data_IF_412521400189
#
_entry.id   IF_412521400189
#
_cell.length_a   1.000
_cell.length_b   1.000
_cell.length_c   1.000
_cell.angle_alpha   90.00
_cell.angle_beta   90.00
_cell.angle_gamma   90.00
#
_symmetry.space_group_name_H-M   'P 1'
#
loop_
_entity.id
_entity.type
_entity.pdbx_description
1 polymer ?
#
# COMPACT_ATOMS: atom_id res chain seq x y z
N UNK A 1 6.70 15.10 -21.16
CA UNK A 1 7.06 14.34 -19.74
C UNK A 1 6.71 15.88 -19.01
N UNK A 2 6.05 16.08 -17.99
CA UNK A 2 6.28 17.18 -17.18
C UNK A 2 5.94 16.20 -16.17
N UNK A 3 7.58 15.82 -15.16
CA UNK A 3 7.75 15.65 -13.79
C UNK A 3 7.22 16.54 -13.53
N UNK A 4 5.60 16.18 -12.13
CA UNK A 4 6.38 16.59 -10.95
C UNK A 4 6.46 16.22 -10.10
N UNK A 5 7.65 16.06 -9.63
CA UNK A 5 8.36 15.42 -8.61
C UNK A 5 7.60 15.45 -7.28
N UNK A 6 6.80 14.19 -6.66
CA UNK A 6 6.61 14.36 -5.37
C UNK A 6 7.44 15.23 -4.35
N UNK A 7 6.74 15.87 -3.93
CA UNK A 7 7.54 16.30 -2.48
C UNK A 7 7.87 14.98 -2.08
N UNK A 8 9.68 15.37 -1.31
CA UNK A 8 10.15 13.79 -1.55
C UNK A 8 9.14 13.70 0.23
N UNK A 9 8.55 12.81 -0.40
CA UNK A 9 7.43 11.87 1.22
C UNK A 9 8.38 11.17 2.24
N UNK A 10 8.10 11.83 3.05
CA UNK A 10 8.88 11.00 4.62
C UNK A 10 7.80 10.33 5.29
N UNK A 11 8.18 9.07 5.33
CA UNK A 11 7.73 8.30 6.34
C UNK A 11 8.52 8.29 7.93
N UNK A 12 7.79 8.42 8.95
CA UNK A 12 8.25 8.55 10.07
C UNK A 12 7.73 7.15 10.89
N UNK A 13 8.39 6.17 11.21
CA UNK A 13 8.09 4.83 11.69
C UNK A 13 9.26 4.27 12.44
N UNK A 14 8.35 3.53 13.79
CA UNK A 14 9.63 3.13 14.42
C UNK A 14 11.01 3.66 14.55
N UNK A 15 10.23 5.34 15.20
CA UNK A 15 11.69 6.38 15.36
C UNK A 15 12.97 6.63 14.20
N UNK A 16 12.31 6.39 13.57
CA UNK A 16 13.29 6.43 11.74
C UNK A 16 12.18 7.24 11.11
N UNK A 17 13.13 8.28 10.49
CA UNK A 17 12.65 8.93 9.14
C UNK A 17 13.41 8.88 7.95
N UNK A 18 12.39 7.94 7.38
CA UNK A 18 12.64 6.96 5.73
C UNK A 18 12.26 7.49 4.60
N UNK A 19 12.62 7.79 3.66
CA UNK A 19 11.92 8.46 2.25
C UNK A 19 11.55 7.19 1.72
N UNK A 20 10.38 7.20 0.93
CA UNK A 20 9.31 6.18 0.73
C UNK A 20 10.29 5.20 0.15
N UNK A 21 11.15 6.02 -0.53
CA UNK A 21 12.55 4.67 -1.61
C UNK A 21 13.13 3.89 -0.66
N UNK A 22 13.56 4.60 0.58
CA UNK A 22 14.16 3.84 1.43
C UNK A 22 12.92 2.65 1.96
N UNK A 23 12.45 3.39 2.41
CA UNK A 23 11.43 2.06 3.16
C UNK A 23 11.03 1.27 1.93
N UNK A 24 10.39 1.59 0.75
CA UNK A 24 9.54 0.67 -0.54
C UNK A 24 10.98 -0.08 -1.02
N UNK A 25 11.83 -0.47 -0.88
CA UNK A 25 13.27 -0.68 -1.08
C UNK A 25 12.91 -0.67 -2.66
N UNK A 26 12.56 0.83 -3.31
CA UNK A 26 12.60 0.81 -4.64
C UNK A 26 13.73 0.35 -5.37
N UNK A 27 13.89 -0.27 -6.22
CA UNK A 27 15.06 -0.58 -7.34
C UNK A 27 14.19 -0.26 -8.78
N UNK A 28 15.73 -0.56 -9.56
CA UNK A 28 15.15 -0.66 -11.02
C UNK A 28 14.09 -1.90 -11.58
N UNK A 29 14.11 -3.06 -11.25
CA UNK A 29 13.26 -3.95 -11.35
C UNK A 29 11.73 -4.25 -10.94
N UNK A 30 11.07 -3.27 -9.62
CA UNK A 30 10.27 -2.86 -9.12
C UNK A 30 9.70 -1.66 -9.63
N UNK A 31 10.08 -0.69 -10.83
CA UNK A 31 9.61 0.13 -11.36
C UNK A 31 8.73 0.08 -12.14
N UNK A 32 8.42 -1.13 -12.58
CA UNK A 32 7.83 -1.62 -13.78
C UNK A 32 6.61 -2.07 -13.14
N UNK A 33 5.28 -1.39 -12.33
CA UNK A 33 4.07 -1.51 -11.60
C UNK A 33 4.29 -0.64 -11.08
N UNK A 34 2.85 -0.34 -10.60
CA UNK A 34 1.90 0.39 -9.58
C UNK A 34 2.39 -0.54 -8.36
N UNK A 35 3.14 -1.40 -8.21
CA UNK A 35 3.73 -2.02 -6.71
C UNK A 35 4.69 -1.25 -6.10
N UNK A 36 4.55 -1.47 -4.51
CA UNK A 36 5.13 -1.20 -3.46
C UNK A 36 5.33 -2.43 -2.56
N UNK A 37 6.83 -2.76 -2.42
CA UNK A 37 7.38 -3.76 -1.91
C UNK A 37 8.42 -3.83 -0.42
N UNK A 38 7.83 -3.75 0.36
CA UNK A 38 8.41 -3.64 1.60
C UNK A 38 9.10 -4.96 2.40
N UNK A 39 10.08 -5.17 3.44
CA UNK A 39 10.36 -6.07 4.33
C UNK A 39 10.05 -5.56 5.37
N UNK A 40 8.78 -6.82 6.32
CA UNK A 40 8.63 -6.79 7.29
C UNK A 40 9.96 -7.01 8.52
N UNK A 41 9.18 -6.76 9.53
CA UNK A 41 10.36 -6.67 10.94
C UNK A 41 10.53 -8.53 11.10
N UNK A 42 9.65 -9.27 10.58
CA UNK A 42 9.71 -10.66 10.81
C UNK A 42 10.44 -11.39 9.24
N UNK A 43 11.35 -10.59 8.63
CA UNK A 43 11.94 -10.60 7.51
C UNK A 43 11.25 -11.00 5.93
N UNK A 44 9.99 -10.91 6.44
CA UNK A 44 8.63 -11.46 4.96
C UNK A 44 9.37 -10.01 4.20
N UNK A 45 8.94 -10.39 3.12
CA UNK A 45 8.74 -9.74 1.97
C UNK A 45 7.21 -9.58 1.59
N UNK A 46 6.67 -8.01 1.28
CA UNK A 46 5.52 -7.97 1.64
C UNK A 46 5.21 -7.00 -0.12
N UNK A 47 4.06 -6.98 -0.58
CA UNK A 47 4.17 -6.15 -2.04
C UNK A 47 2.92 -5.76 -2.13
N UNK A 48 2.63 -4.36 -2.05
CA UNK A 48 1.42 -3.63 -2.54
C UNK A 48 0.81 -3.96 -3.98
N UNK A 49 -0.11 -4.24 -4.50
CA UNK A 49 -0.89 -3.71 -5.73
C UNK A 49 -2.01 -3.10 -5.79
N UNK A 50 -1.41 -2.04 -6.06
CA UNK A 50 -2.98 -1.24 -6.60
C UNK A 50 -3.47 -1.28 -7.77
N UNK A 51 -4.96 -1.76 -7.37
CA UNK A 51 -5.71 -1.82 -8.12
C UNK A 51 -6.77 0.17 -8.50
N UNK A 52 -7.57 -0.05 -9.87
CA UNK A 52 -8.36 0.65 -9.63
C UNK A 52 -9.00 1.52 -8.99
N UNK A 53 -9.75 0.76 -8.15
CA UNK A 53 -10.90 1.31 -6.70
C UNK A 53 -9.96 0.72 -5.50
N UNK A 54 -9.08 -0.13 -5.34
CA UNK A 54 -8.42 -0.58 -4.04
C UNK A 54 -6.95 -0.95 -4.24
N UNK A 55 -6.10 -1.24 -3.18
CA UNK A 55 -5.23 -1.40 -2.60
C UNK A 55 -5.40 -2.85 -2.13
N UNK A 56 -4.14 -4.29 -2.50
CA UNK A 56 -4.14 -5.16 -1.66
C UNK A 56 -2.76 -5.80 -1.56
N UNK A 57 -2.79 -5.97 0.17
CA UNK A 57 -1.15 -6.56 0.54
C UNK A 57 -1.19 -8.09 -0.28
N UNK A 58 0.28 -8.52 -0.22
CA UNK A 58 0.19 -9.97 -0.59
C UNK A 58 2.01 -10.09 0.20
N UNK A 59 2.50 -11.62 0.77
CA UNK A 59 3.49 -11.78 0.87
C UNK A 59 3.88 -11.74 -0.77
N UNK A 60 5.31 -11.27 -0.56
CA UNK A 60 5.82 -11.30 -2.09
C UNK A 60 6.82 -12.93 -2.45
N UNK A 61 6.07 -13.97 -2.57
CA UNK A 61 6.68 -15.13 -2.73
C UNK A 61 5.57 -16.04 -3.84
N UNK A 62 6.12 -17.33 -4.15
CA UNK A 62 5.49 -17.72 -5.33
C UNK A 62 3.69 -17.61 -5.42
N UNK A 63 3.25 -17.84 -4.04
CA UNK A 63 1.88 -18.23 -3.64
C UNK A 63 1.18 -16.78 -3.89
N UNK A 64 1.78 -15.67 -4.09
CA UNK A 64 0.84 -14.28 -3.75
C UNK A 64 -0.04 -14.17 -2.51
N UNK A 65 0.45 -15.04 -1.18
CA UNK A 65 -0.86 -15.13 -0.41
C UNK A 65 -1.52 -13.71 0.45
N UNK A 66 -2.48 -13.41 0.12
CA UNK A 66 -3.42 -12.06 0.79
C UNK A 66 -3.18 -11.99 2.21
N UNK A 67 -2.34 -10.70 2.29
CA UNK A 67 -2.35 -10.16 3.92
C UNK A 67 -3.35 -8.95 4.25
N UNK A 68 -3.61 -7.98 3.22
CA UNK A 68 -4.61 -7.66 3.47
C UNK A 68 -5.48 -6.69 1.98
N UNK A 69 -6.49 -6.36 2.48
CA UNK A 69 -7.59 -5.62 1.21
C UNK A 69 -8.30 -4.64 1.96
N UNK A 70 -7.95 -3.62 0.94
CA UNK A 70 -9.00 -2.26 1.22
C UNK A 70 -10.21 -2.32 0.67
N UNK A 71 -11.46 -2.35 1.18
CA UNK A 71 -12.76 -2.08 1.12
C UNK A 71 -13.01 -0.44 1.28
N UNK A 72 -13.28 0.09 -0.19
CA UNK A 72 -13.73 1.59 -0.43
C UNK A 72 -15.02 1.18 0.21
N UNK A 73 -15.58 2.63 1.28
CA UNK A 73 -16.76 2.83 1.49
C UNK A 73 -17.78 2.93 0.31
N UNK A 74 -19.05 2.61 0.50
CA UNK A 74 -19.95 2.11 -0.30
C UNK A 74 -21.43 2.79 0.29
N UNK A 75 -22.00 3.17 -0.37
CA UNK A 75 -23.29 4.07 -0.11
C UNK A 75 -24.85 3.38 -0.05
N UNK A 76 -24.67 2.14 -0.41
CA UNK A 76 -25.88 0.95 0.03
C UNK A 76 -26.36 1.55 -1.46
N UNK A 77 -25.99 1.99 -2.51
CA UNK A 77 -26.81 1.75 -3.54
C UNK A 77 -27.28 0.24 -4.65
N UNK A 78 -26.67 -0.79 -4.44
CA UNK A 78 -26.55 -1.76 -4.79
C UNK A 78 -26.41 -3.47 -3.69
N UNK A 79 -25.76 -2.74 -2.52
CA UNK A 79 -25.53 -3.68 -1.65
C UNK A 79 -25.72 -2.97 -0.42
N UNK A 80 -25.48 -3.26 0.60
CA UNK A 80 -25.50 -3.12 2.29
C UNK A 80 -24.61 -1.95 2.42
N UNK A 81 -25.02 -0.56 3.35
CA UNK A 81 -23.91 0.27 3.10
C UNK A 81 -23.01 0.23 4.35
N UNK A 82 -21.54 0.45 3.99
CA UNK A 82 -20.37 0.41 4.51
C UNK A 82 -19.30 1.36 4.67
N UNK A 83 -19.29 1.93 6.15
CA UNK A 83 -17.42 2.37 6.48
C UNK A 83 -16.97 1.50 5.02
N UNK A 84 -15.42 2.38 4.77
CA UNK A 84 -14.13 2.07 4.43
C UNK A 84 -13.22 1.42 5.26
N UNK A 85 -12.91 0.02 5.38
CA UNK A 85 -12.05 -0.78 6.12
C UNK A 85 -11.30 -1.23 5.50
N UNK A 86 -10.23 -1.70 5.94
CA UNK A 86 -8.80 -2.26 5.83
C UNK A 86 -9.22 -3.97 6.55
N UNK A 87 -9.36 -4.88 5.61
CA UNK A 87 -9.57 -6.23 6.25
C UNK A 87 -7.90 -6.54 6.02
N UNK A 88 -7.63 -7.70 7.71
CA UNK A 88 -6.25 -8.07 7.51
C UNK A 88 -6.21 -9.99 7.53
N UNK A 89 -5.35 -10.64 7.41
CA UNK A 89 -5.52 -12.17 6.52
C UNK A 89 -4.50 -12.39 7.17
N UNK A 90 -4.67 -13.40 8.20
CA UNK A 90 -3.40 -14.52 9.08
C UNK A 90 -3.71 -14.14 10.55
N UNK A 91 -2.65 -14.92 10.84
CA UNK A 91 -2.13 -14.43 12.29
C UNK A 91 -0.51 -13.47 12.04
N UNK A 92 -1.37 -12.45 12.21
CA UNK A 92 -0.56 -11.21 12.38
C UNK A 92 0.52 -10.65 13.72
N UNK A 93 1.91 -10.50 13.54
CA UNK A 93 2.06 -9.89 15.13
C UNK A 93 1.77 -8.25 15.11
N UNK A 94 1.91 -7.65 15.86
CA UNK A 94 1.32 -5.86 16.30
C UNK A 94 2.33 -5.28 15.42
N UNK A 95 3.82 -5.53 15.41
CA UNK A 95 4.86 -5.02 14.97
C UNK A 95 4.22 -4.99 13.21
N UNK A 96 4.37 -6.03 12.93
CA UNK A 96 3.51 -6.39 11.30
C UNK A 96 2.36 -5.51 11.07
N UNK A 97 1.44 -5.54 11.81
CA UNK A 97 0.43 -4.45 11.65
C UNK A 97 0.31 -3.24 11.18
N UNK A 98 1.41 -2.67 12.39
CA UNK A 98 1.92 -1.32 12.63
C UNK A 98 2.54 -1.48 11.01
N UNK A 99 3.26 -1.71 10.76
CA UNK A 99 4.13 -1.84 9.51
C UNK A 99 3.30 -1.53 8.61
N UNK A 100 1.91 -2.39 7.98
CA UNK A 100 0.93 -2.89 7.03
C UNK A 100 0.20 -1.28 7.40
N UNK A 101 -0.20 -0.92 8.50
CA UNK A 101 -1.18 0.55 8.36
C UNK A 101 -0.41 1.55 8.45
N UNK A 102 0.93 1.77 8.61
CA UNK A 102 1.74 2.83 7.99
C UNK A 102 1.81 3.17 6.22
N UNK A 103 2.41 1.77 5.84
CA UNK A 103 2.81 1.18 4.32
C UNK A 103 1.54 1.70 3.40
N UNK A 104 0.34 1.38 4.09
CA UNK A 104 -1.34 1.12 3.82
C UNK A 104 -1.46 2.75 3.49
N UNK A 105 -1.30 3.77 4.17
CA UNK A 105 -2.33 5.20 4.54
C UNK A 105 -1.37 5.59 3.21
N UNK A 106 0.11 5.48 3.09
CA UNK A 106 0.98 5.80 1.96
C UNK A 106 0.18 5.18 0.59
N UNK A 107 0.39 4.27 0.30
CA UNK A 107 0.10 3.15 -1.06
C UNK A 107 -1.69 3.82 -1.54
N UNK A 108 -2.73 4.36 -0.17
CA UNK A 108 -3.88 4.37 -0.69
C UNK A 108 -3.98 5.67 -0.77
N UNK A 109 -3.09 6.67 -0.48
CA UNK A 109 -2.98 8.15 -0.58
C UNK A 109 -2.51 8.43 -2.09
N UNK A 110 -1.72 7.64 -2.44
CA UNK A 110 -0.45 7.71 -3.78
C UNK A 110 -1.71 7.60 -5.07
N UNK A 111 -2.26 6.09 -4.82
CA UNK A 111 -3.31 5.52 -5.36
C UNK A 111 -4.27 6.57 -6.01
N UNK A 112 -4.71 7.18 -5.23
CA UNK A 112 -5.89 8.41 -5.04
C UNK A 112 -5.53 9.63 -5.95
N UNK A 113 -3.92 10.22 -5.58
CA UNK A 113 -3.72 10.93 -6.66
C UNK A 113 -3.47 10.84 -7.87
N UNK A 114 -2.90 9.76 -8.07
CA UNK A 114 -2.37 9.34 -9.89
C UNK A 114 -4.34 8.43 -10.46
N UNK A 115 -4.75 7.94 -9.93
CA UNK A 115 -6.28 7.75 -9.96
C UNK A 115 -6.83 9.33 -10.45
N UNK A 116 -6.84 10.62 -10.23
CA UNK A 116 -7.05 11.75 -10.21
C UNK A 116 -6.20 12.58 -11.33
N UNK A 117 -4.86 12.10 -11.56
CA UNK A 117 -3.91 12.48 -12.79
C UNK A 117 -4.72 12.20 -14.27
N UNK A 118 -5.05 11.12 -13.69
CA UNK A 118 -5.71 9.83 -15.29
C UNK A 118 -6.73 10.28 -15.51
N UNK A 119 -7.58 11.26 -15.07
CA UNK A 119 -8.98 11.95 -14.98
C UNK A 119 -9.10 13.33 -15.66
N UNK A 120 -7.83 13.78 -15.69
CA UNK A 120 -7.29 15.44 -16.60
C UNK A 120 -6.63 15.00 -17.77
#
# INVERSE_FOLDING_TARGET
MKEHFFRPTTIRYDGRELTVDEFFQRNASNMWGRNYVFAGHNGVEYVWKMEVDTVKLFVNDWRNTLVAHFHQRNLGLMHQARPAYLELFGNLDDRTVDQIIVTFVYVEKYRRECDNWDAI
#
